data_IF_503535740652
#
_entry.id   IF_503535740652
#
_cell.length_a   1.000
_cell.length_b   1.000
_cell.length_c   1.000
_cell.angle_alpha   90.00
_cell.angle_beta   90.00
_cell.angle_gamma   90.00
#
_symmetry.space_group_name_H-M   'P 1'
#
loop_
_entity.id
_entity.type
_entity.pdbx_description
1 polymer ?
#
# COMPACT_ATOMS: atom_id res chain seq x y z
N UNK A 1 12.35 22.82 -8.15
CA UNK A 1 12.07 21.35 -7.80
C UNK A 1 11.10 20.63 -7.45
N UNK A 2 10.26 21.67 -7.21
CA UNK A 2 8.87 21.43 -6.68
C UNK A 2 7.67 21.43 -7.89
N UNK A 3 8.26 21.94 -9.05
CA UNK A 3 6.97 22.05 -10.17
C UNK A 3 7.80 20.42 -11.28
N UNK A 4 8.74 20.38 -10.98
CA UNK A 4 9.46 19.38 -11.65
C UNK A 4 8.98 18.21 -10.53
N UNK A 5 8.84 17.81 -9.65
CA UNK A 5 8.22 16.88 -8.98
C UNK A 5 6.38 16.82 -8.90
N UNK A 6 6.30 17.63 -9.36
CA UNK A 6 4.13 17.85 -9.80
C UNK A 6 4.08 17.37 -11.18
N UNK A 7 4.92 18.21 -11.85
CA UNK A 7 4.92 17.33 -13.22
C UNK A 7 5.46 15.69 -13.48
N UNK A 8 6.39 15.45 -12.64
CA UNK A 8 6.58 14.07 -12.82
C UNK A 8 5.57 12.97 -12.05
N UNK A 9 4.99 13.52 -11.33
CA UNK A 9 3.74 13.18 -10.12
C UNK A 9 2.38 12.79 -11.64
N UNK A 10 2.22 14.23 -12.38
CA UNK A 10 0.80 14.00 -13.19
C UNK A 10 1.28 13.02 -14.39
N UNK A 11 2.51 12.55 -14.59
CA UNK A 11 3.41 12.51 -16.21
C UNK A 11 3.23 11.07 -15.40
N UNK A 12 3.39 10.27 -14.22
CA UNK A 12 3.43 8.96 -13.53
C UNK A 12 2.12 8.85 -13.53
N UNK A 13 1.09 9.37 -13.52
CA UNK A 13 -0.29 9.06 -13.32
C UNK A 13 -1.18 8.97 -15.00
N UNK A 14 -0.61 9.63 -15.61
CA UNK A 14 -1.02 9.47 -17.16
C UNK A 14 -0.10 8.22 -17.76
N UNK A 15 1.11 8.38 -17.75
CA UNK A 15 1.30 6.85 -18.00
C UNK A 15 1.23 5.22 -16.59
N UNK A 16 0.38 5.51 -15.65
CA UNK A 16 0.03 4.32 -15.20
C UNK A 16 -1.32 3.90 -15.43
N UNK A 17 -2.07 5.28 -15.88
CA UNK A 17 -3.30 4.42 -17.31
C UNK A 17 -3.43 4.21 -18.14
N UNK A 18 -2.29 4.38 -18.80
CA UNK A 18 -2.22 3.49 -20.26
C UNK A 18 -1.54 2.31 -20.46
N UNK A 19 -0.58 2.30 -19.66
CA UNK A 19 0.36 1.04 -19.57
C UNK A 19 0.30 0.03 -18.24
N UNK A 20 -0.27 -1.01 -18.43
CA UNK A 20 -0.45 -2.38 -16.91
C UNK A 20 0.84 -2.42 -16.46
N UNK A 21 1.96 -2.32 -17.27
CA UNK A 21 3.32 -2.90 -16.55
C UNK A 21 3.73 -1.68 -16.18
N UNK A 22 3.45 -0.46 -16.19
CA UNK A 22 3.53 0.52 -15.65
C UNK A 22 2.81 0.59 -14.14
N UNK A 23 1.86 0.43 -14.46
CA UNK A 23 0.71 0.47 -13.44
C UNK A 23 1.29 -1.15 -12.02
N UNK A 24 1.89 -1.93 -12.67
CA UNK A 24 2.32 -3.15 -12.10
C UNK A 24 3.80 -3.11 -10.87
N UNK A 25 4.51 -2.25 -11.81
CA UNK A 25 5.91 -1.45 -11.79
C UNK A 25 5.68 -0.58 -10.47
N UNK A 26 4.80 0.25 -10.51
CA UNK A 26 4.08 1.41 -9.56
C UNK A 26 3.60 1.08 -8.45
N UNK A 27 2.77 -0.01 -8.77
CA UNK A 27 2.09 -0.29 -7.33
C UNK A 27 3.34 -1.45 -6.62
N UNK A 28 4.29 -2.37 -7.32
CA UNK A 28 5.14 -3.14 -6.54
C UNK A 28 6.09 -1.88 -5.83
N UNK A 29 6.60 -0.83 -5.79
CA UNK A 29 7.29 -0.03 -5.45
C UNK A 29 6.57 0.79 -4.12
N UNK A 30 5.34 1.55 -4.81
CA UNK A 30 4.10 1.70 -3.49
C UNK A 30 4.56 0.76 -2.38
N UNK A 31 4.06 -0.50 -2.30
CA UNK A 31 3.80 -1.08 -1.49
C UNK A 31 5.52 -1.33 -0.63
N UNK A 32 6.50 -1.33 -1.43
CA UNK A 32 7.76 -0.77 -0.77
C UNK A 32 8.07 0.29 0.10
N UNK A 33 7.45 1.30 0.32
CA UNK A 33 7.45 2.69 0.81
C UNK A 33 7.10 2.67 2.19
N UNK A 34 7.36 3.10 3.33
CA UNK A 34 7.56 2.55 4.76
C UNK A 34 6.28 2.96 5.38
N UNK A 35 5.34 4.46 5.20
CA UNK A 35 4.07 5.30 5.42
C UNK A 35 3.00 4.46 4.70
N UNK A 36 3.40 4.65 3.36
CA UNK A 36 2.06 4.26 2.57
C UNK A 36 1.58 2.84 2.12
N UNK A 37 2.81 2.51 1.42
CA UNK A 37 2.82 0.54 1.63
C UNK A 37 1.92 0.03 2.54
N UNK A 38 1.94 0.25 3.95
CA UNK A 38 1.79 -0.66 4.97
C UNK A 38 0.31 -0.27 5.14
N UNK A 39 -0.63 1.27 4.66
CA UNK A 39 -1.65 1.67 4.70
C UNK A 39 -2.59 0.59 3.44
N UNK A 40 -2.04 0.70 1.92
CA UNK A 40 -2.48 0.14 1.12
C UNK A 40 -2.59 -0.89 1.12
N UNK A 41 -1.46 -1.79 1.84
CA UNK A 41 -1.29 -3.27 2.01
C UNK A 41 -2.40 -3.68 3.42
N UNK A 42 -2.32 -3.43 4.38
CA UNK A 42 -3.44 -3.56 5.08
C UNK A 42 -5.27 -3.41 4.92
N UNK A 43 -5.43 -2.23 4.02
CA UNK A 43 -6.49 -2.15 3.04
C UNK A 43 -7.16 -2.75 2.51
N UNK A 44 -5.91 -3.39 1.84
CA UNK A 44 -6.10 -4.65 0.63
C UNK A 44 -6.34 -5.79 1.29
N UNK A 45 -6.03 -6.42 2.41
CA UNK A 45 -6.30 -8.04 3.39
C UNK A 45 -7.91 -6.94 3.64
N UNK A 46 -7.80 -6.05 5.00
CA UNK A 46 -9.14 -6.14 5.05
C UNK A 46 -10.64 -5.85 4.43
N UNK A 47 -9.95 -5.32 3.12
CA UNK A 47 -11.03 -5.34 1.76
C UNK A 47 -11.24 -6.90 1.35
N UNK A 48 -10.21 -7.08 1.19
CA UNK A 48 -9.98 -8.60 0.25
C UNK A 48 -10.90 -9.53 1.45
N UNK A 49 -10.52 -9.82 2.41
CA UNK A 49 -11.44 -10.86 3.46
C UNK A 49 -12.25 -10.13 3.72
N UNK A 50 -12.96 -8.80 3.91
CA UNK A 50 -14.70 -8.51 4.24
C UNK A 50 -15.30 -9.09 3.30
N UNK A 51 -14.98 -8.49 1.44
CA UNK A 51 -16.05 -9.11 0.64
C UNK A 51 -15.92 -10.04 0.29
N UNK A 52 -14.63 -10.81 0.43
CA UNK A 52 -14.90 -12.56 0.10
C UNK A 52 -15.77 -12.75 0.90
N UNK A 53 -15.48 -12.87 2.55
CA UNK A 53 -16.75 -12.95 3.65
C UNK A 53 -18.07 -13.00 3.32
N UNK A 54 -18.26 -11.36 2.93
CA UNK A 54 -20.08 -11.30 2.53
C UNK A 54 -20.71 -12.20 1.46
N UNK A 55 -19.91 -12.44 -0.39
CA UNK A 55 -19.80 -13.16 -0.76
C UNK A 55 -20.06 -14.73 -0.70
N UNK A 56 -19.21 -15.59 0.42
CA UNK A 56 -19.30 -16.58 0.99
C UNK A 56 -20.32 -16.50 1.66
N UNK A 57 -20.80 -15.64 2.40
CA UNK A 57 -21.94 -16.03 3.60
C UNK A 57 -22.89 -15.94 2.67
N UNK A 58 -22.91 -15.03 1.14
CA UNK A 58 -24.65 -14.90 0.68
C UNK A 58 -24.32 -16.44 -0.17
N UNK A 59 -23.75 -17.31 -0.23
CA UNK A 59 -23.75 -18.61 -0.92
C UNK A 59 -23.16 -18.70 -1.87
N UNK A 60 -22.25 -17.41 -2.60
CA UNK A 60 -21.89 -17.38 -3.77
C UNK A 60 -20.29 -18.27 -3.70
N UNK A 61 -20.07 -19.66 -4.56
CA UNK A 61 -19.17 -20.27 -5.06
C UNK A 61 -17.78 -19.43 -4.75
N UNK A 62 -16.74 -20.06 -4.06
CA UNK A 62 -15.65 -19.48 -3.95
C UNK A 62 -14.42 -18.54 -5.08
N UNK A 63 -15.02 -19.77 -6.49
CA UNK A 63 -14.07 -19.40 -7.24
C UNK A 63 -15.11 -17.75 -8.45
N UNK A 64 -16.03 -18.01 -8.18
CA UNK A 64 -17.32 -17.05 -8.82
C UNK A 64 -16.94 -15.75 -7.66
N UNK A 65 -16.69 -15.82 -6.28
CA UNK A 65 -16.69 -14.76 -4.99
C UNK A 65 -15.26 -14.28 -5.97
N UNK A 66 -14.19 -15.34 -6.08
CA UNK A 66 -12.41 -14.43 -6.85
C UNK A 66 -12.52 -13.87 -7.64
N UNK A 67 -13.69 -13.84 -8.73
CA UNK A 67 -13.64 -13.61 -10.17
C UNK A 67 -14.18 -12.00 -9.76
N UNK A 68 -15.05 -11.64 -9.08
CA UNK A 68 -15.86 -10.76 -8.59
C UNK A 68 -14.46 -10.14 -7.58
N UNK A 69 -13.80 -10.19 -6.91
CA UNK A 69 -12.87 -9.48 -6.08
C UNK A 69 -11.83 -8.93 -7.22
N UNK A 70 -11.67 -9.51 -8.14
CA UNK A 70 -10.36 -9.47 -9.40
C UNK A 70 -10.71 -8.32 -10.11
N UNK A 71 -12.32 -7.84 -10.09
CA UNK A 71 -12.90 -6.88 -10.72
C UNK A 71 -12.86 -5.63 -9.59
N UNK A 72 -13.18 -5.83 -8.17
CA UNK A 72 -13.25 -4.79 -7.05
C UNK A 72 -11.77 -4.27 -6.65
N UNK A 73 -10.76 -5.30 -6.55
CA UNK A 73 -9.52 -4.36 -6.16
C UNK A 73 -8.92 -3.47 -7.32
N UNK A 74 -8.48 -2.50 -6.36
CA UNK A 74 -7.45 -1.53 -7.36
C UNK A 74 -5.84 -2.14 -7.86
N UNK A 75 -6.03 -2.56 -6.85
CA UNK A 75 -4.31 -2.63 -6.80
C UNK A 75 -3.88 -3.91 -7.69
N UNK A 76 -2.49 -3.24 -8.53
CA UNK A 76 -2.74 -4.58 -9.88
C UNK A 76 -1.80 -6.01 -8.94
N UNK A 77 -1.26 -5.54 -8.32
CA UNK A 77 0.10 -6.97 -7.48
C UNK A 77 -1.42 -7.60 -6.92
N UNK A 78 -2.16 -7.23 -6.28
CA UNK A 78 -3.35 -8.16 -5.64
C UNK A 78 -3.98 -8.46 -6.64
N UNK A 79 -4.64 -7.49 -7.39
CA UNK A 79 -5.60 -8.41 -8.84
C UNK A 79 -5.01 -9.70 -9.24
N UNK A 80 -3.75 -9.08 -9.60
CA UNK A 80 -2.67 -10.49 -10.28
C UNK A 80 -2.67 -11.94 -9.05
N UNK A 81 -2.38 -11.53 -8.34
CA UNK A 81 -2.73 -12.50 -7.10
C UNK A 81 -3.84 -13.37 -6.89
N UNK A 82 -5.16 -12.52 -6.86
CA UNK A 82 -6.26 -13.37 -6.88
C UNK A 82 -6.39 -13.82 -8.00
N UNK A 83 -6.43 -13.47 -9.35
CA UNK A 83 -6.59 -13.66 -10.82
C UNK A 83 -5.70 -15.53 -10.48
N UNK A 84 -4.42 -15.78 -10.38
CA UNK A 84 -3.58 -16.60 -10.20
C UNK A 84 -4.14 -17.66 -9.25
N UNK A 85 -4.56 -17.53 -8.13
CA UNK A 85 -5.23 -17.52 -7.05
C UNK A 85 -6.47 -18.83 -7.39
N UNK A 86 -7.40 -17.87 -8.10
CA UNK A 86 -8.75 -18.10 -9.07
C UNK A 86 -8.56 -19.03 -10.03
N UNK A 87 -7.09 -19.35 -11.50
CA UNK A 87 -7.46 -20.40 -11.82
C UNK A 87 -6.46 -21.49 -10.88
N UNK A 88 -5.68 -21.50 -10.57
CA UNK A 88 -4.73 -22.13 -9.23
C UNK A 88 -6.57 -23.28 -8.75
N UNK A 89 -7.38 -22.74 -8.11
CA UNK A 89 -8.42 -23.18 -7.62
C UNK A 89 -9.17 -23.99 -8.75
N UNK A 90 -9.39 -23.35 -9.94
CA UNK A 90 -10.36 -24.33 -10.50
C UNK A 90 -9.46 -25.25 -11.22
N UNK A 91 -8.49 -26.06 -11.00
CA UNK A 91 -7.39 -27.40 -11.26
C UNK A 91 -7.38 -27.91 -9.86
N UNK A 92 -8.27 -27.46 -9.03
CA UNK A 92 -8.26 -28.33 -7.98
C UNK A 92 -7.43 -28.11 -6.65
N UNK A 93 -6.18 -27.15 -7.19
CA UNK A 93 -5.51 -26.41 -5.45
C UNK A 93 -6.30 -26.25 -4.17
N UNK A 94 -6.00 -26.54 -3.13
CA UNK A 94 -6.20 -25.52 -1.98
C UNK A 94 -6.17 -24.07 -2.32
N UNK A 95 -7.36 -23.50 -1.32
CA UNK A 95 -7.12 -22.08 -1.71
C UNK A 95 -6.27 -21.72 -0.69
N UNK A 96 -5.79 -21.86 0.00
CA UNK A 96 -4.64 -21.57 1.14
C UNK A 96 -3.43 -21.17 0.45
N UNK A 97 -3.01 -22.41 -0.12
CA UNK A 97 -1.80 -22.64 -0.86
C UNK A 97 -1.88 -22.30 -2.03
N UNK A 98 -2.87 -21.88 -2.70
CA UNK A 98 -2.93 -21.04 -3.91
C UNK A 98 -2.43 -19.30 -3.76
N UNK A 99 -2.76 -19.31 -2.68
CA UNK A 99 -2.53 -17.51 -2.06
C UNK A 99 -1.21 -17.61 -1.70
N UNK A 100 -0.79 -18.71 -0.71
CA UNK A 100 0.91 -18.51 -0.12
C UNK A 100 1.46 -18.53 -1.17
N UNK A 101 1.30 -18.96 -2.28
CA UNK A 101 2.73 -19.42 -3.53
C UNK A 101 2.68 -17.73 -4.09
N UNK A 102 1.70 -16.75 -4.06
CA UNK A 102 1.35 -15.50 -4.25
C UNK A 102 2.61 -14.21 -4.08
N UNK A 103 3.09 -14.91 -2.26
CA UNK A 103 3.87 -13.96 -1.86
C UNK A 103 3.56 -12.91 -1.31
N UNK A 104 2.27 -11.82 -2.15
CA UNK A 104 1.84 -10.60 -1.46
C UNK A 104 0.72 -11.19 -0.49
N UNK A 105 0.22 -12.38 0.39
CA UNK A 105 -0.29 -12.27 1.24
C UNK A 105 0.25 -12.59 2.55
N UNK A 106 0.39 -12.06 3.61
CA UNK A 106 0.99 -12.19 4.97
C UNK A 106 0.92 -14.08 5.61
N UNK A 107 1.95 -14.73 5.77
CA UNK A 107 1.82 -16.01 6.36
C UNK A 107 0.75 -16.11 7.49
N UNK A 108 0.23 -15.30 8.12
CA UNK A 108 -1.20 -15.33 8.99
C UNK A 108 -2.05 -15.47 8.63
N UNK A 109 -2.33 -14.43 7.36
CA UNK A 109 -3.58 -14.89 6.49
C UNK A 109 -3.78 -15.66 6.10
N UNK A 110 -2.86 -16.28 5.73
CA UNK A 110 -2.75 -17.76 4.44
C UNK A 110 -2.78 -19.35 5.45
N UNK A 111 -2.14 -18.88 6.44
CA UNK A 111 -2.74 -20.19 7.16
C UNK A 111 -3.93 -19.91 8.32
N UNK A 112 -4.61 -18.56 8.27
CA UNK A 112 -6.00 -18.21 9.06
C UNK A 112 -7.05 -19.09 7.75
N UNK A 113 -6.37 -19.01 6.39
CA UNK A 113 -7.49 -19.54 5.54
C UNK A 113 -7.38 -20.43 5.40
N UNK A 114 -5.79 -21.38 5.61
CA UNK A 114 -5.80 -23.12 5.61
C UNK A 114 -6.49 -23.43 6.96
N UNK A 115 -6.96 -22.80 7.99
CA UNK A 115 -7.71 -23.27 9.26
C UNK A 115 -8.85 -23.55 8.92
N UNK A 116 -9.48 -22.08 8.08
CA UNK A 116 -11.46 -21.61 8.03
C UNK A 116 -11.00 -23.04 6.79
N UNK A 117 -10.53 -23.08 5.85
CA UNK A 117 -10.75 -23.97 4.56
C UNK A 117 -10.84 -25.72 5.11
N UNK A 118 -9.84 -25.89 5.88
CA UNK A 118 -9.72 -27.44 6.72
C UNK A 118 -11.31 -27.56 7.45
N UNK A 119 -11.73 -26.36 8.51
CA UNK A 119 -12.69 -26.44 9.30
C UNK A 119 -14.24 -26.30 8.91
N UNK A 120 -14.22 -25.61 7.54
CA UNK A 120 -15.44 -25.50 6.69
C UNK A 120 -16.00 -24.09 7.05
N UNK A 121 -14.98 -23.24 8.28
CA UNK A 121 -15.23 -22.22 8.62
C UNK A 121 -14.46 -20.75 8.25
N UNK A 122 -14.34 -20.69 6.57
CA UNK A 122 -13.91 -20.03 6.32
C UNK A 122 -14.41 -18.22 6.37
N UNK A 123 -16.12 -18.39 6.63
CA UNK A 123 -16.19 -17.05 7.16
C UNK A 123 -15.84 -16.26 8.34
N UNK A 124 -15.79 -17.19 9.39
CA UNK A 124 -15.36 -16.90 10.91
C UNK A 124 -13.72 -16.39 10.68
N UNK A 125 -13.00 -17.22 10.30
CA UNK A 125 -11.83 -16.48 9.72
C UNK A 125 -11.28 -15.39 9.09
N UNK A 126 -11.98 -15.65 7.87
CA UNK A 126 -12.16 -13.92 7.04
C UNK A 126 -13.01 -12.85 7.86
N UNK A 127 -13.86 -12.97 8.70
CA UNK A 127 -14.08 -11.78 9.69
C UNK A 127 -13.08 -11.75 10.52
N UNK A 128 -12.39 -12.76 11.02
CA UNK A 128 -11.23 -12.10 12.24
C UNK A 128 -10.22 -11.64 11.33
N UNK A 129 -9.96 -11.97 10.43
CA UNK A 129 -9.03 -11.28 9.32
C UNK A 129 -9.62 -9.70 9.08
N UNK A 130 -10.56 -9.46 8.39
CA UNK A 130 -11.00 -8.43 8.22
C UNK A 130 -11.30 -7.03 9.33
N UNK A 131 -11.46 -7.60 10.03
CA UNK A 131 -11.44 -6.63 11.67
C UNK A 131 -9.97 -6.68 12.17
N UNK A 132 -9.04 -7.56 12.26
CA UNK A 132 -7.85 -6.96 12.47
C UNK A 132 -7.21 -6.54 11.24
N UNK A 133 -7.47 -6.20 10.44
CA UNK A 133 -6.89 -5.73 9.00
C UNK A 133 -7.37 -3.79 9.33
N UNK A 134 -8.78 -3.97 9.35
CA UNK A 134 -9.18 -2.83 9.45
C UNK A 134 -8.82 -1.97 10.85
N UNK A 135 -8.73 -2.72 12.40
CA UNK A 135 -8.46 -2.02 12.89
C UNK A 135 -6.76 -1.05 12.78
N UNK A 136 -6.29 -1.67 12.22
CA UNK A 136 -4.49 -1.46 11.69
C UNK A 136 -4.94 -0.21 10.69
N UNK A 137 -5.57 -0.43 9.87
CA UNK A 137 -5.90 0.58 8.74
C UNK A 137 -6.57 2.04 9.43
N UNK A 138 -7.57 1.70 10.54
CA UNK A 138 -8.05 2.71 11.21
C UNK A 138 -6.33 3.44 12.03
N UNK A 139 -6.15 2.93 12.84
CA UNK A 139 -4.66 2.99 13.86
C UNK A 139 -3.88 4.25 13.07
N UNK A 140 -3.37 3.70 11.92
CA UNK A 140 -2.79 4.22 10.84
C UNK A 140 -3.27 5.30 10.51
N UNK A 141 -4.56 5.50 10.02
CA UNK A 141 -5.29 6.79 9.46
C UNK A 141 -5.44 7.85 10.57
N UNK A 142 -5.39 7.41 12.10
CA UNK A 142 -5.08 8.62 13.32
C UNK A 142 -4.36 8.98 13.45
N UNK A 143 -2.99 8.30 12.74
CA UNK A 143 -1.52 8.82 12.99
C UNK A 143 -0.50 8.87 12.08
N UNK A 144 -1.47 9.61 10.67
CA UNK A 144 -0.79 9.76 9.80
C UNK A 144 -0.24 11.25 9.79
N UNK A 145 -0.90 11.82 10.68
CA UNK A 145 -0.40 13.01 10.70
C UNK A 145 1.52 13.22 11.56
N UNK A 146 1.43 12.17 12.46
CA UNK A 146 2.77 12.17 13.19
C UNK A 146 3.44 11.17 12.59
N UNK A 147 2.81 10.42 11.20
CA UNK A 147 3.68 10.15 10.48
C UNK A 147 4.29 10.88 9.23
N UNK A 148 3.55 11.95 9.12
CA UNK A 148 4.47 12.85 8.16
C UNK A 148 5.33 13.94 8.58
N UNK A 149 5.00 14.54 10.41
CA UNK A 149 5.76 14.98 10.88
C UNK A 149 7.57 15.27 10.47
N UNK A 150 7.87 13.98 10.76
CA UNK A 150 9.37 13.64 10.70
C UNK A 150 9.83 14.63 9.21
N UNK A 151 9.06 14.32 8.26
CA UNK A 151 9.26 14.97 6.66
C UNK A 151 9.47 16.42 6.52
N UNK A 152 8.31 16.64 7.34
CA UNK A 152 8.03 18.39 7.24
C UNK A 152 8.94 18.93 8.12
N UNK A 153 9.39 18.33 9.31
CA UNK A 153 10.50 18.75 9.82
C UNK A 153 12.16 18.84 9.34
N UNK A 154 11.83 17.63 9.04
CA UNK A 154 13.32 17.66 8.01
C UNK A 154 13.27 18.73 6.52
N UNK A 155 12.23 19.03 5.94
CA UNK A 155 11.87 19.77 4.78
C UNK A 155 12.02 21.39 5.38
N UNK A 156 11.80 21.77 6.52
CA UNK A 156 12.17 22.97 6.87
C UNK A 156 13.49 23.11 7.43
N UNK A 157 13.79 22.52 8.08
CA UNK A 157 15.37 22.04 8.51
C UNK A 157 16.72 22.78 7.31
N UNK A 158 15.86 21.63 6.42
CA UNK A 158 16.82 21.84 5.15
C UNK A 158 16.85 23.62 4.18
N UNK A 159 15.31 23.55 4.10
CA UNK A 159 15.46 25.01 3.86
C UNK A 159 15.52 26.08 5.13
N UNK A 160 16.00 26.19 5.92
CA UNK A 160 16.95 26.90 7.01
C UNK A 160 18.26 27.09 6.57
N UNK A 161 18.48 25.83 6.71
CA UNK A 161 20.08 25.48 5.80
C UNK A 161 20.50 26.02 4.84
N UNK A 162 19.76 25.91 3.95
CA UNK A 162 20.20 26.60 2.39
C UNK A 162 20.11 28.42 3.10
N UNK A 163 18.93 28.69 3.54
CA UNK A 163 19.22 30.37 3.95
C UNK A 163 19.92 30.67 4.61
N UNK A 164 20.66 29.76 5.52
CA UNK A 164 21.79 29.68 6.18
C UNK A 164 23.06 30.10 5.79
N UNK A 165 23.53 29.47 5.06
CA UNK A 165 24.23 29.11 3.80
C UNK A 165 24.47 30.32 3.09
N UNK A 166 23.10 30.71 2.10
CA UNK A 166 23.02 31.70 1.57
C UNK A 166 23.06 33.18 2.26
N UNK A 167 22.99 33.36 3.66
CA UNK A 167 23.23 34.43 4.31
C UNK A 167 24.65 34.89 4.80
N UNK A 168 25.42 34.00 5.26
CA UNK A 168 26.89 34.01 5.27
C UNK A 168 27.98 34.64 4.94
N UNK A 169 27.72 34.72 3.48
CA UNK A 169 28.93 35.72 2.32
C UNK A 169 28.34 37.03 2.39
N UNK A 170 27.20 37.29 2.44
CA UNK A 170 26.94 38.90 2.77
C UNK A 170 26.90 39.43 4.06
N UNK A 171 27.38 38.76 5.33
CA UNK A 171 27.17 38.96 6.47
C UNK A 171 28.96 39.00 6.70
N UNK A 172 29.52 37.69 6.12
CA UNK A 172 30.88 38.14 6.09
C UNK A 172 31.73 39.58 5.56
N UNK A 173 30.90 39.90 3.78
CA UNK A 173 31.20 41.19 3.13
C UNK A 173 30.88 42.22 4.60
N UNK A 174 29.96 42.62 4.87
CA UNK A 174 29.57 44.07 5.70
C UNK A 174 30.83 43.62 6.83
N UNK A 175 30.75 42.48 7.31
CA UNK A 175 31.77 42.72 8.36
C UNK A 175 33.44 43.17 7.81
N UNK A 176 33.42 42.46 7.01
CA UNK A 176 34.77 43.32 6.91
C UNK A 176 35.15 44.33 5.86
N UNK A 177 34.32 45.27 5.42
CA UNK A 177 33.93 46.42 5.23
C UNK A 177 33.58 47.52 6.23
N UNK A 178 32.87 46.83 7.47
CA UNK A 178 33.20 47.84 8.99
C UNK A 178 34.39 47.86 9.47
N UNK A 179 34.95 46.25 9.27
CA UNK A 179 36.38 46.32 9.87
C UNK A 179 37.56 47.54 9.22
N UNK A 180 37.13 48.03 7.54
CA UNK A 180 38.29 48.58 7.41
C UNK A 180 38.30 50.17 7.59
N UNK A 181 36.85 50.62 8.32
CA UNK A 181 36.69 52.26 8.56
C UNK A 181 37.36 51.75 9.96
#
# INVERSE_FOLDING_TARGET
MIVLLIIGFILLKILRNKNEKVRYQTDKLLLKTPVFGIIIINFNYAFFAEYLRLMIIAGVPLYQALHIMEGAIKNMVFKTAIKNTREKIEIGKPFSESLKEEGVFSPVITRMIAIGEQAGQLDEQLNYISNYYYNKVDYLAQNIAKMIEPIVIGIVGAFMLVIMLGLIGPIYDLISQISKM
#
